data_IF_285456189666
#
_entry.id   IF_285456189666
#
_cell.length_a   1.000
_cell.length_b   1.000
_cell.length_c   1.000
_cell.angle_alpha   90.00
_cell.angle_beta   90.00
_cell.angle_gamma   90.00
#
_symmetry.space_group_name_H-M   'P 1'
#
loop_
_entity.id
_entity.type
_entity.pdbx_description
1 polymer ?
#
# COMPACT_ATOMS: atom_id res chain seq x y z
N UNK A 1 50.10 -6.73 1.85
CA UNK A 1 50.08 -8.08 1.19
C UNK A 1 48.97 -8.70 0.79
N UNK A 2 49.12 -8.52 -0.91
CA UNK A 2 48.71 -8.54 -1.72
C UNK A 2 47.99 -10.15 -2.00
N UNK A 3 47.20 -10.23 -2.52
CA UNK A 3 46.66 -11.35 -3.24
C UNK A 3 45.63 -10.93 -4.94
N UNK A 4 46.08 -11.08 -5.70
CA UNK A 4 45.12 -11.05 -6.65
C UNK A 4 44.86 -12.10 -7.24
N UNK A 5 43.37 -11.88 -7.99
CA UNK A 5 42.84 -13.78 -8.44
C UNK A 5 42.14 -13.26 -9.47
N UNK A 6 42.61 -12.82 -10.38
CA UNK A 6 42.82 -12.48 -12.01
C UNK A 6 42.19 -14.10 -12.59
N UNK A 7 41.04 -14.26 -12.99
CA UNK A 7 40.74 -15.48 -13.81
C UNK A 7 39.39 -14.80 -14.81
N UNK A 8 40.24 -14.43 -16.02
CA UNK A 8 40.16 -14.91 -17.38
C UNK A 8 38.70 -15.50 -17.72
N UNK A 9 38.45 -14.84 -19.19
CA UNK A 9 37.77 -14.93 -19.99
C UNK A 9 37.55 -16.06 -21.03
N UNK A 10 36.66 -16.80 -21.31
CA UNK A 10 36.05 -18.02 -21.83
C UNK A 10 35.58 -17.14 -23.05
N UNK A 11 35.58 -17.10 -23.91
CA UNK A 11 34.79 -16.77 -25.46
C UNK A 11 34.77 -18.38 -26.16
N UNK A 12 33.54 -18.72 -26.07
CA UNK A 12 32.82 -19.26 -27.17
C UNK A 12 31.74 -18.81 -28.27
N UNK A 13 32.55 -18.77 -29.06
CA UNK A 13 31.85 -18.58 -31.01
C UNK A 13 31.55 -19.71 -31.14
N UNK A 14 29.64 -20.00 -31.00
CA UNK A 14 29.44 -20.79 -32.14
C UNK A 14 28.25 -20.45 -32.51
N UNK A 15 27.76 -20.39 -33.72
CA UNK A 15 27.43 -20.83 -35.06
C UNK A 15 25.65 -20.37 -34.74
N UNK A 16 25.47 -20.20 -36.35
CA UNK A 16 23.94 -19.91 -36.69
C UNK A 16 23.64 -20.96 -36.98
N UNK A 17 22.16 -21.27 -36.68
CA UNK A 17 20.80 -21.95 -37.63
C UNK A 17 19.56 -20.63 -37.32
N UNK A 18 19.87 -20.64 -39.34
CA UNK A 18 18.32 -19.80 -39.58
C UNK A 18 17.35 -21.32 -39.48
N UNK A 19 16.40 -21.05 -39.07
CA UNK A 19 15.15 -21.67 -39.48
C UNK A 19 13.70 -20.38 -39.21
N UNK A 20 13.02 -20.41 -40.46
CA UNK A 20 12.16 -19.68 -40.66
C UNK A 20 10.59 -20.18 -39.78
N UNK A 21 9.61 -19.76 -39.81
CA UNK A 21 8.35 -19.69 -39.90
C UNK A 21 7.66 -20.06 -38.10
N UNK A 22 7.60 -19.16 -38.21
CA UNK A 22 6.11 -18.92 -36.64
C UNK A 22 5.73 -17.77 -36.48
N UNK A 23 4.86 -17.17 -37.10
CA UNK A 23 4.10 -16.02 -36.44
C UNK A 23 2.89 -16.12 -35.12
N UNK A 24 3.80 -15.79 -34.01
CA UNK A 24 3.57 -15.91 -33.25
C UNK A 24 3.51 -14.61 -32.80
N UNK A 25 1.95 -14.48 -32.74
CA UNK A 25 1.08 -13.37 -31.89
C UNK A 25 2.06 -13.39 -30.76
N UNK A 26 2.33 -11.98 -30.38
CA UNK A 26 2.93 -11.40 -29.08
C UNK A 26 1.74 -10.69 -28.54
N UNK A 27 1.17 -12.07 -27.78
CA UNK A 27 0.13 -11.08 -26.71
C UNK A 27 0.59 -10.40 -25.60
N UNK A 28 0.82 -8.74 -25.76
CA UNK A 28 1.74 -8.30 -24.86
C UNK A 28 0.98 -8.36 -23.79
N UNK A 29 1.43 -9.00 -22.15
CA UNK A 29 0.52 -8.47 -21.23
C UNK A 29 0.99 -6.77 -20.73
N UNK A 30 0.22 -6.08 -21.79
CA UNK A 30 0.52 -4.83 -20.99
C UNK A 30 -0.07 -4.99 -19.40
N UNK A 31 1.07 -4.92 -18.69
CA UNK A 31 1.22 -4.49 -17.20
C UNK A 31 -0.20 -3.32 -17.23
N UNK A 32 -1.35 -3.23 -17.19
CA UNK A 32 -2.08 -2.33 -16.57
C UNK A 32 -1.39 -1.69 -15.69
N UNK A 33 -0.78 -0.29 -15.65
CA UNK A 33 -0.39 0.54 -14.56
C UNK A 33 -1.90 0.30 -13.82
N UNK A 34 -1.68 -0.07 -12.36
CA UNK A 34 -2.41 0.05 -11.38
C UNK A 34 -3.06 1.61 -11.23
N UNK A 35 -4.76 1.89 -11.94
CA UNK A 35 -5.19 3.21 -12.27
C UNK A 35 -5.43 3.33 -10.65
N UNK A 36 -5.22 4.47 -10.33
CA UNK A 36 -5.33 5.41 -8.77
C UNK A 36 -6.68 4.87 -8.73
N UNK A 37 -7.06 4.96 -7.27
CA UNK A 37 -8.49 4.92 -7.01
C UNK A 37 -8.52 6.40 -6.54
N UNK A 38 -9.58 7.39 -6.62
CA UNK A 38 -10.13 8.44 -7.00
C UNK A 38 -10.76 8.92 -5.29
N UNK A 39 -11.25 10.15 -5.58
CA UNK A 39 -12.29 10.27 -3.63
C UNK A 39 -13.64 9.89 -4.16
N UNK A 40 -13.59 9.02 -2.78
CA UNK A 40 -15.01 8.06 -2.72
C UNK A 40 -14.43 6.34 -2.48
N UNK A 41 -13.52 6.13 -3.46
CA UNK A 41 -13.25 5.26 -3.82
C UNK A 41 -13.02 4.53 -2.47
N UNK A 42 -13.19 3.22 -2.54
CA UNK A 42 -13.07 2.29 -1.20
C UNK A 42 -11.60 1.61 -2.04
N UNK A 43 -10.34 1.29 -1.15
CA UNK A 43 -9.53 0.00 -1.88
C UNK A 43 -9.39 -0.98 -1.10
N UNK A 44 -10.22 -1.61 -0.39
CA UNK A 44 -10.41 -2.71 0.45
C UNK A 44 -10.30 -2.75 1.89
N UNK A 45 -10.17 -4.15 2.75
CA UNK A 45 -10.24 -3.91 4.11
C UNK A 45 -8.98 -4.73 4.46
N UNK A 46 -8.59 -3.73 5.75
CA UNK A 46 -7.29 -4.38 6.50
C UNK A 46 -7.85 -4.08 8.14
N UNK A 47 -6.89 -4.20 8.83
CA UNK A 47 -6.68 -4.44 10.41
C UNK A 47 -6.33 -3.22 10.68
N UNK A 48 -6.50 -2.27 12.13
CA UNK A 48 -5.83 -1.27 12.90
C UNK A 48 -4.78 -2.33 13.86
N UNK A 49 -4.10 -1.25 14.14
CA UNK A 49 -3.33 -1.84 15.23
C UNK A 49 -3.57 -2.52 16.21
N UNK A 50 -5.08 -2.50 16.97
CA UNK A 50 -6.14 -2.80 18.02
C UNK A 50 -6.83 -3.88 16.98
N UNK A 51 -5.89 -4.64 15.94
CA UNK A 51 -6.62 -5.80 15.09
C UNK A 51 -8.10 -5.09 15.14
N UNK A 52 -8.80 -4.26 14.97
CA UNK A 52 -10.19 -4.65 14.05
C UNK A 52 -10.20 -4.01 12.20
N UNK A 53 -11.28 -5.00 12.04
CA UNK A 53 -11.55 -4.51 10.23
C UNK A 53 -11.71 -3.22 9.96
N UNK A 54 -11.35 -2.60 9.13
CA UNK A 54 -11.42 -1.24 8.63
C UNK A 54 -11.21 -0.82 6.93
N UNK A 55 -12.09 -0.30 6.38
CA UNK A 55 -12.37 -0.23 4.98
C UNK A 55 -11.64 1.34 4.76
N UNK A 56 -10.64 1.09 3.90
CA UNK A 56 -9.46 1.77 3.45
C UNK A 56 -10.52 3.07 2.31
N UNK A 57 -10.55 4.61 2.76
CA UNK A 57 -10.86 4.79 1.67
C UNK A 57 -10.06 6.34 1.38
N UNK A 58 -10.57 6.69 -0.08
CA UNK A 58 -9.95 7.60 -0.69
C UNK A 58 -10.34 8.87 -0.40
N UNK A 59 -9.77 9.64 0.12
CA UNK A 59 -10.84 10.96 0.03
C UNK A 59 -10.27 12.37 -0.50
N UNK A 60 -9.26 12.54 -1.00
CA UNK A 60 -8.79 13.31 -2.11
C UNK A 60 -7.38 12.79 -2.51
N UNK A 61 -7.34 13.48 -3.64
CA UNK A 61 -6.33 13.02 -4.99
C UNK A 61 -6.61 12.09 -5.43
N UNK A 62 -5.66 11.37 -6.02
CA UNK A 62 -5.60 9.51 -6.71
C UNK A 62 -4.98 8.54 -6.65
N UNK A 63 -5.10 7.69 -5.71
CA UNK A 63 -4.56 6.96 -5.02
C UNK A 63 -3.99 5.32 -5.02
N UNK A 64 -3.42 4.82 -5.43
CA UNK A 64 -2.99 3.44 -6.32
C UNK A 64 -3.58 2.80 -4.74
N UNK A 65 -4.50 1.44 -4.67
CA UNK A 65 -5.10 1.23 -3.45
C UNK A 65 -3.86 0.22 -3.17
N UNK A 66 -3.07 -0.14 -3.26
CA UNK A 66 -2.25 -1.06 -2.68
C UNK A 66 -1.03 -0.40 -1.95
N UNK A 67 -0.85 0.92 -2.79
CA UNK A 67 -0.52 2.36 -1.81
C UNK A 67 -1.18 2.21 -0.37
N UNK A 68 -2.22 2.37 -0.88
CA UNK A 68 -3.50 2.69 0.52
C UNK A 68 -3.55 1.64 1.55
N UNK A 69 -3.32 0.82 1.13
CA UNK A 69 -3.46 -0.42 2.27
C UNK A 69 -1.86 -0.84 2.85
N UNK A 70 -0.94 -0.39 2.28
CA UNK A 70 0.06 -0.45 2.69
C UNK A 70 0.72 0.52 3.90
N UNK A 71 0.59 1.68 3.36
CA UNK A 71 0.58 2.96 4.73
C UNK A 71 -0.38 2.58 5.85
N UNK A 72 -1.78 2.21 5.57
CA UNK A 72 -2.08 1.84 6.87
C UNK A 72 -2.01 0.46 7.50
N UNK A 73 -1.42 -0.98 6.64
CA UNK A 73 -0.79 -1.72 7.90
C UNK A 73 0.48 -1.13 8.05
N UNK A 74 1.78 -0.08 7.53
CA UNK A 74 2.60 0.41 7.95
C UNK A 74 2.39 1.09 9.52
N UNK A 75 1.19 2.25 8.88
CA UNK A 75 0.72 2.69 10.33
C UNK A 75 0.37 2.17 11.81
N UNK A 76 -0.46 1.04 11.72
CA UNK A 76 -0.56 0.26 12.35
C UNK A 76 0.40 -0.66 12.99
N UNK A 77 1.49 -1.10 12.14
CA UNK A 77 2.79 -1.56 12.75
C UNK A 77 3.42 -0.62 13.48
N UNK A 78 3.82 0.22 13.32
CA UNK A 78 3.92 1.35 13.88
C UNK A 78 3.53 1.84 15.07
N UNK A 79 2.25 1.87 15.14
CA UNK A 79 1.61 2.13 16.66
C UNK A 79 1.71 0.65 17.36
N UNK A 80 1.68 -0.79 16.74
CA UNK A 80 2.26 -1.78 17.66
C UNK A 80 3.33 -2.11 18.47
N UNK A 81 4.33 -1.15 17.55
CA UNK A 81 5.83 -1.11 17.80
C UNK A 81 5.92 0.05 19.03
N UNK A 82 4.91 0.69 19.54
CA UNK A 82 5.49 1.73 20.08
C UNK A 82 5.83 3.15 19.85
N UNK A 83 6.08 3.01 18.53
CA UNK A 83 6.56 3.99 17.99
C UNK A 83 5.72 5.53 17.40
N UNK A 84 4.49 5.15 18.00
CA UNK A 84 3.69 6.43 17.78
C UNK A 84 3.00 6.98 19.45
N UNK A 85 3.48 8.39 19.39
CA UNK A 85 2.95 8.57 20.99
C UNK A 85 1.21 9.19 21.19
N UNK A 86 1.23 9.51 22.34
CA UNK A 86 -0.54 8.91 22.88
C UNK A 86 -1.08 7.95 22.65
N UNK A 87 -2.32 7.65 23.26
CA UNK A 87 -3.24 6.80 23.56
C UNK A 87 -3.71 6.35 22.09
N UNK A 88 -3.03 5.36 21.48
CA UNK A 88 -3.79 4.29 20.57
C UNK A 88 -3.62 4.90 19.00
N UNK A 89 -2.64 6.05 19.47
CA UNK A 89 -2.00 6.13 17.67
C UNK A 89 -2.36 7.56 17.75
N UNK A 90 -3.05 8.43 18.70
CA UNK A 90 -3.20 9.80 18.26
C UNK A 90 -2.29 11.03 17.88
N UNK A 91 -1.35 10.78 18.26
CA UNK A 91 -0.22 11.71 17.45
C UNK A 91 0.01 11.93 16.42
N UNK A 92 0.60 12.76 15.66
CA UNK A 92 1.02 12.41 13.75
C UNK A 92 2.23 11.91 13.56
N UNK A 93 2.52 10.47 12.95
CA UNK A 93 3.52 9.99 12.72
C UNK A 93 3.68 9.51 10.77
N UNK A 94 4.86 9.89 10.55
CA UNK A 94 5.37 9.90 8.89
C UNK A 94 5.58 8.65 9.14
N UNK A 95 4.85 8.20 7.62
CA UNK A 95 4.75 6.85 7.67
C UNK A 95 4.74 6.73 6.17
N UNK A 96 6.60 6.48 5.27
CA UNK A 96 6.72 6.28 3.98
C UNK A 96 6.06 7.80 3.14
N UNK A 97 6.93 8.38 3.39
CA UNK A 97 6.44 9.99 3.17
C UNK A 97 4.48 10.66 3.63
N UNK A 98 3.83 9.98 4.28
CA UNK A 98 2.46 9.76 4.67
C UNK A 98 2.43 10.72 5.74
N UNK A 99 1.73 11.44 6.27
CA UNK A 99 1.31 11.89 7.51
C UNK A 99 0.06 11.52 8.08
N UNK A 100 0.52 10.10 8.90
CA UNK A 100 -0.76 9.41 9.53
C UNK A 100 -1.16 9.90 10.94
N UNK A 101 -2.11 9.59 11.37
CA UNK A 101 -2.88 10.15 12.88
C UNK A 101 -4.49 9.40 13.08
N UNK A 102 -4.44 8.76 13.71
CA UNK A 102 -5.83 8.34 14.71
C UNK A 102 -6.55 9.47 15.41
N UNK A 103 -7.57 9.20 15.03
CA UNK A 103 -9.07 10.02 15.55
C UNK A 103 -9.34 9.62 17.07
N UNK A 104 -9.43 10.81 18.23
CA UNK A 104 -9.83 10.31 19.32
C UNK A 104 -11.16 10.03 19.41
N UNK A 105 -11.29 8.99 20.35
CA UNK A 105 -12.20 8.30 20.51
C UNK A 105 -14.01 8.25 20.06
N UNK A 106 -14.44 9.71 20.93
CA UNK A 106 -15.38 10.05 20.63
C UNK A 106 -16.07 10.65 19.31
N UNK A 107 -14.62 10.69 18.55
CA UNK A 107 -14.58 11.30 16.98
C UNK A 107 -14.87 9.88 16.28
N UNK A 108 -14.40 9.19 16.25
CA UNK A 108 -14.30 7.48 15.59
C UNK A 108 -15.93 7.24 16.21
N UNK A 109 -16.70 7.19 17.32
CA UNK A 109 -17.62 6.92 17.64
C UNK A 109 -18.61 7.93 16.84
N UNK A 110 -18.77 8.94 16.59
CA UNK A 110 -19.50 9.61 15.88
C UNK A 110 -19.43 9.86 14.37
N UNK A 111 -18.14 9.57 13.54
CA UNK A 111 -17.77 9.66 12.54
C UNK A 111 -17.67 8.20 11.69
N UNK A 112 -17.02 7.20 12.80
CA UNK A 112 -16.55 5.85 11.83
C UNK A 112 -15.48 5.66 11.48
N UNK A 113 -14.71 6.88 11.28
CA UNK A 113 -12.91 7.35 10.84
C UNK A 113 -12.38 6.97 11.77
N UNK A 114 -11.96 5.99 11.97
CA UNK A 114 -10.29 5.58 13.17
C UNK A 114 -8.96 6.11 12.64
N UNK A 115 -8.48 6.01 11.46
CA UNK A 115 -7.83 6.92 11.34
C UNK A 115 -7.64 8.08 9.92
N UNK A 116 -6.41 8.72 9.74
CA UNK A 116 -6.31 9.49 8.12
C UNK A 116 -4.82 9.51 8.30
N UNK A 117 -4.03 9.31 6.72
CA UNK A 117 -3.35 9.50 6.22
C UNK A 117 -3.65 10.32 5.30
N UNK A 118 -2.56 11.47 5.09
CA UNK A 118 -2.31 12.05 4.24
C UNK A 118 -1.04 12.51 3.66
N UNK A 119 -0.58 13.47 2.51
CA UNK A 119 0.26 13.98 1.70
C UNK A 119 -0.26 15.55 1.36
N UNK A 120 0.38 16.24 0.94
CA UNK A 120 0.18 17.18 -0.01
C UNK A 120 -0.70 17.15 -1.03
N UNK A 121 -1.45 16.18 -1.68
CA UNK A 121 -1.44 15.87 -2.72
C UNK A 121 -3.17 14.87 -2.87
N UNK A 122 -3.07 14.02 -1.60
CA UNK A 122 -3.59 13.15 -1.66
C UNK A 122 -4.02 12.39 0.00
N UNK A 123 -5.08 12.10 -0.04
CA UNK A 123 -5.63 11.47 1.78
C UNK A 123 -6.64 9.97 1.30
N UNK A 124 -6.39 9.21 2.58
CA UNK A 124 -6.78 8.20 2.68
C UNK A 124 -7.76 8.32 4.29
N UNK A 125 -8.39 7.53 4.44
CA UNK A 125 -9.20 7.19 5.66
C UNK A 125 -9.65 6.01 6.11
N UNK A 126 -9.28 5.72 7.17
CA UNK A 126 -9.41 3.99 7.56
C UNK A 126 -10.89 4.13 8.23
N UNK A 127 -12.16 3.67 7.64
CA UNK A 127 -13.17 3.32 8.08
C UNK A 127 -14.28 2.01 8.82
N UNK A 128 -14.34 2.34 9.92
CA UNK A 128 -15.32 1.31 10.80
C UNK A 128 -16.50 0.88 9.51
N UNK A 129 -16.66 -0.82 9.54
CA UNK A 129 -17.66 -1.30 8.66
C UNK A 129 -18.90 -0.82 9.24
N UNK A 130 -19.88 -0.50 8.69
CA UNK A 130 -21.15 0.20 9.14
C UNK A 130 -21.56 -1.34 9.84
N UNK A 131 -22.34 -1.73 10.73
CA UNK A 131 -23.10 -2.63 11.17
C UNK A 131 -24.30 -3.15 10.32
N UNK A 132 -23.93 -4.24 9.18
CA UNK A 132 -25.59 -4.45 8.74
C UNK A 132 -26.28 -5.11 9.87
N UNK A 133 -27.81 -4.20 9.74
CA UNK A 133 -28.84 -4.22 10.37
C UNK A 133 -29.14 -5.84 10.25
N UNK A 134 -29.30 -6.83 11.10
CA UNK A 134 -29.40 -7.86 11.06
C UNK A 134 -30.90 -8.40 10.32
N UNK A 135 -31.61 -8.11 9.42
CA UNK A 135 -33.00 -8.80 9.47
C UNK A 135 -33.25 -9.70 10.59
N UNK A 136 -34.23 -8.94 11.18
CA UNK A 136 -34.95 -10.49 11.65
C UNK A 136 -36.29 -10.91 10.65
#
# INVERSE_FOLDING_TARGET
MEREGERRVARAVGSLALLAGGAGLLVGCASAAAAGAGPGASCGTTRTAANVPVIIKVTKGTVPCGTALQVENEYAAKIRAGQVQGNGGGAPVAVNGWMCQGYPTPQVMSTGNASQCHTSSAAIVAVLPVPTPTST
#
